data_IF_138558092777
#
_entry.id   IF_138558092777
#
_cell.length_a   1.000
_cell.length_b   1.000
_cell.length_c   1.000
_cell.angle_alpha   90.00
_cell.angle_beta   90.00
_cell.angle_gamma   90.00
#
_symmetry.space_group_name_H-M   'P 1'
#
loop_
_entity.id
_entity.type
_entity.pdbx_description
1 polymer ?
#
# COMPACT_ATOMS: atom_id res chain seq x y z
N UNK A 1 8.01 -7.62 -16.11
CA UNK A 1 8.94 -6.89 -16.81
C UNK A 1 10.28 -8.27 -15.85
N UNK A 2 9.98 -8.99 -14.81
CA UNK A 2 10.89 -10.07 -13.99
C UNK A 2 10.60 -11.51 -14.39
N UNK A 3 9.18 -11.82 -15.26
CA UNK A 3 8.96 -12.87 -15.50
C UNK A 3 8.71 -13.44 -14.33
N UNK A 4 8.17 -13.13 -13.04
CA UNK A 4 7.65 -13.43 -12.13
C UNK A 4 6.11 -13.95 -12.04
N UNK A 5 5.14 -14.88 -11.81
CA UNK A 5 4.30 -15.12 -11.46
C UNK A 5 3.88 -14.88 -10.09
N UNK A 6 2.84 -13.93 -10.60
CA UNK A 6 2.04 -13.85 -8.81
C UNK A 6 1.36 -14.68 -8.37
N UNK A 7 1.17 -14.52 -7.22
CA UNK A 7 -0.05 -15.49 -6.32
C UNK A 7 -1.10 -14.58 -5.50
N UNK A 8 -2.05 -14.20 -6.17
CA UNK A 8 -2.78 -13.22 -5.21
C UNK A 8 -3.70 -14.02 -4.49
N UNK A 9 -3.22 -12.92 -3.13
CA UNK A 9 -3.92 -13.61 -1.46
C UNK A 9 -4.78 -12.65 -0.98
N UNK A 10 -5.85 -12.94 -0.59
CA UNK A 10 -7.03 -12.04 0.08
C UNK A 10 -6.36 -10.94 1.08
N UNK A 11 -7.60 -10.14 1.09
CA UNK A 11 -7.00 -8.73 2.38
C UNK A 11 -7.64 -9.17 3.59
N UNK A 12 -7.35 -8.48 4.28
CA UNK A 12 -8.08 -8.30 5.62
C UNK A 12 -8.91 -6.87 5.69
N UNK A 13 -9.75 -6.66 6.56
CA UNK A 13 -10.80 -5.40 7.31
C UNK A 13 -10.11 -4.04 6.76
N UNK A 14 -8.92 -4.11 6.60
CA UNK A 14 -8.15 -2.73 6.63
C UNK A 14 -7.28 -3.03 4.97
N UNK A 15 -7.87 -3.18 4.50
CA UNK A 15 -7.49 -3.51 3.15
C UNK A 15 -5.88 -4.10 2.95
N UNK A 16 -5.47 -4.69 3.57
CA UNK A 16 -4.07 -4.76 3.68
C UNK A 16 -4.39 -6.47 3.38
N UNK A 17 -2.71 -7.09 3.01
CA UNK A 17 -2.70 -8.57 2.80
C UNK A 17 -3.19 -9.37 3.87
N UNK A 18 -3.97 -10.40 3.98
CA UNK A 18 -4.21 -11.15 4.88
C UNK A 18 -3.06 -12.24 5.15
N UNK A 19 -2.87 -11.95 6.03
CA UNK A 19 -1.46 -12.61 6.57
C UNK A 19 -1.89 -13.79 7.14
N UNK A 20 -2.91 -14.27 7.75
CA UNK A 20 -3.59 -15.85 8.67
C UNK A 20 -3.85 -16.14 7.56
N UNK A 21 -4.36 -16.27 5.96
CA UNK A 21 -4.51 -16.66 4.83
C UNK A 21 -2.87 -17.15 4.05
N UNK A 22 -2.53 -16.04 4.66
CA UNK A 22 -1.14 -16.04 3.66
C UNK A 22 -0.09 -17.17 4.64
N UNK A 23 0.09 -17.21 5.60
CA UNK A 23 0.62 -18.26 6.84
C UNK A 23 0.13 -19.55 6.48
N UNK A 24 -1.48 -19.82 6.29
CA UNK A 24 -2.36 -21.14 5.94
C UNK A 24 -1.49 -21.47 4.30
N UNK A 25 -1.41 -20.80 3.39
CA UNK A 25 -1.25 -20.96 1.99
C UNK A 25 0.08 -21.20 2.15
N UNK A 26 1.12 -20.37 2.85
CA UNK A 26 2.82 -21.02 3.23
C UNK A 26 2.84 -22.52 3.78
N UNK A 27 1.97 -22.75 4.48
CA UNK A 27 1.83 -24.27 5.43
C UNK A 27 1.40 -25.35 4.77
N UNK A 28 0.33 -25.01 3.84
CA UNK A 28 -0.24 -26.22 3.54
C UNK A 28 -0.43 -26.56 1.79
N UNK A 29 0.00 -24.91 0.61
CA UNK A 29 0.01 -25.28 -0.77
C UNK A 29 1.84 -25.15 -0.85
N UNK A 30 2.74 -25.26 -0.19
CA UNK A 30 4.33 -24.78 -0.41
C UNK A 30 5.07 -26.45 0.02
N UNK A 31 6.27 -26.88 -0.60
CA UNK A 31 7.31 -27.53 0.18
C UNK A 31 8.48 -26.62 -0.32
N UNK A 32 9.46 -27.57 0.73
CA UNK A 32 10.95 -27.03 0.57
C UNK A 32 11.58 -28.23 0.14
N UNK A 33 12.65 -27.66 -1.05
CA UNK A 33 14.07 -28.19 -1.63
C UNK A 33 14.78 -27.62 -1.81
N UNK A 34 16.29 -28.15 -1.28
CA UNK A 34 17.12 -27.29 -1.83
C UNK A 34 17.46 -26.05 -0.65
N UNK A 35 16.82 -26.02 -0.07
CA UNK A 35 16.63 -24.53 0.46
C UNK A 35 16.01 -23.75 0.59
N UNK A 36 14.86 -23.88 -0.80
CA UNK A 36 14.31 -23.21 -1.04
C UNK A 36 12.63 -23.63 -0.98
N UNK A 37 11.84 -22.45 -1.14
CA UNK A 37 10.26 -22.60 -0.75
C UNK A 37 9.57 -23.07 -2.28
N UNK A 38 9.23 -23.80 -2.60
CA UNK A 38 7.90 -23.90 -3.84
C UNK A 38 6.60 -24.41 -3.71
N UNK A 39 5.70 -23.26 -4.62
CA UNK A 39 4.51 -23.42 -5.12
C UNK A 39 3.85 -25.07 -5.28
N UNK A 40 3.20 -25.76 -4.54
CA UNK A 40 2.67 -27.13 -5.04
C UNK A 40 2.33 -27.08 -6.16
N UNK A 41 1.18 -25.97 -6.56
CA UNK A 41 1.06 -26.32 -7.90
C UNK A 41 1.27 -25.96 -8.81
N UNK A 42 1.92 -25.03 -8.57
CA UNK A 42 2.88 -24.46 -10.29
C UNK A 42 4.25 -24.76 -10.42
N UNK A 43 5.13 -25.81 -9.26
CA UNK A 43 6.41 -26.31 -8.94
C UNK A 43 7.48 -24.92 -9.32
N UNK A 44 7.05 -24.15 -8.95
CA UNK A 44 7.85 -22.42 -9.00
C UNK A 44 8.12 -22.48 -7.58
N UNK A 45 9.62 -21.70 -7.48
CA UNK A 45 10.19 -20.77 -6.26
C UNK A 45 9.15 -19.74 -5.80
N UNK A 46 9.13 -19.68 -4.71
CA UNK A 46 8.22 -18.25 -4.01
C UNK A 46 9.72 -17.77 -4.01
N UNK A 47 9.64 -16.79 -4.62
CA UNK A 47 11.34 -15.80 -4.07
C UNK A 47 11.10 -14.33 -3.06
N UNK A 48 9.84 -13.67 -3.38
CA UNK A 48 9.04 -12.23 -2.56
C UNK A 48 7.95 -12.83 -2.37
N UNK A 49 7.39 -11.71 -0.96
CA UNK A 49 6.30 -11.89 -0.66
C UNK A 49 6.20 -10.29 -0.53
N UNK A 50 5.35 -9.70 -1.86
CA UNK A 50 4.98 -8.02 -1.59
C UNK A 50 3.59 -7.83 -0.66
N UNK A 51 3.95 -7.05 0.31
CA UNK A 51 2.67 -6.37 0.88
C UNK A 51 2.79 -5.26 0.87
N UNK A 52 1.29 -4.57 0.74
CA UNK A 52 1.34 -3.33 0.78
C UNK A 52 0.62 -2.77 2.09
N UNK A 53 1.40 -1.23 2.63
CA UNK A 53 0.67 -0.42 3.33
C UNK A 53 -0.72 0.28 2.57
N UNK A 54 -1.73 -0.35 2.55
CA UNK A 54 -2.58 0.09 1.73
C UNK A 54 -3.77 1.52 2.64
N UNK A 55 -3.67 2.55 1.54
CA UNK A 55 -4.83 3.93 2.24
C UNK A 55 -3.92 4.33 3.20
N UNK A 56 -2.70 4.30 3.41
CA UNK A 56 -1.36 4.38 4.38
C UNK A 56 -1.86 3.09 5.98
N UNK A 57 -2.63 2.34 5.81
CA UNK A 57 -2.82 1.25 7.24
C UNK A 57 -1.67 0.78 7.09
N UNK A 58 -0.77 0.34 8.03
CA UNK A 58 0.33 -0.71 8.56
C UNK A 58 -0.09 -1.83 8.29
N UNK A 59 0.43 -2.99 7.53
CA UNK A 59 0.48 -3.89 6.85
C UNK A 59 0.99 -4.90 8.24
N UNK A 60 0.39 -6.29 8.66
CA UNK A 60 1.53 -7.15 9.29
C UNK A 60 2.13 -7.84 9.49
N UNK A 61 3.42 -6.85 8.87
CA UNK A 61 4.67 -7.38 8.41
C UNK A 61 5.44 -8.05 9.15
N UNK A 62 5.62 -8.00 10.81
CA UNK A 62 6.43 -8.49 11.82
C UNK A 62 5.80 -9.89 12.11
N UNK A 63 4.40 -10.04 11.88
CA UNK A 63 3.75 -11.64 11.45
C UNK A 63 4.39 -12.36 10.65
N UNK A 64 4.34 -11.75 9.36
CA UNK A 64 4.81 -12.57 8.44
C UNK A 64 6.04 -13.01 8.21
N UNK A 65 7.14 -11.98 8.86
CA UNK A 65 8.17 -11.93 9.02
C UNK A 65 9.15 -13.19 9.73
N UNK A 66 7.99 -13.46 10.74
CA UNK A 66 8.69 -14.65 11.79
C UNK A 66 8.41 -15.97 10.82
N UNK A 67 7.17 -15.54 10.33
CA UNK A 67 6.85 -16.96 9.77
C UNK A 67 7.86 -18.00 8.77
N UNK A 68 8.16 -16.85 7.77
CA UNK A 68 9.04 -16.59 6.73
C UNK A 68 10.42 -16.68 7.13
N UNK A 69 10.98 -16.54 8.36
CA UNK A 69 12.08 -16.22 8.67
C UNK A 69 13.36 -17.73 7.46
N UNK A 70 13.12 -18.98 7.95
CA UNK A 70 13.34 -20.13 7.43
C UNK A 70 13.31 -20.74 5.87
N UNK A 71 12.17 -19.72 5.38
CA UNK A 71 12.15 -20.07 4.46
C UNK A 71 12.59 -19.58 2.53
N UNK A 72 13.60 -18.86 2.72
CA UNK A 72 14.37 -18.07 1.39
C UNK A 72 13.30 -17.40 0.78
N UNK A 73 12.05 -16.76 2.14
CA UNK A 73 11.57 -15.48 0.72
C UNK A 73 11.51 -14.64 1.50
N UNK A 74 11.71 -13.35 0.26
CA UNK A 74 11.89 -12.24 0.93
C UNK A 74 11.03 -10.91 1.17
N UNK A 75 10.68 -10.27 2.20
CA UNK A 75 9.52 -9.70 2.49
C UNK A 75 9.80 -8.20 1.23
N UNK A 76 8.83 -7.91 0.60
CA UNK A 76 9.05 -6.04 -0.45
C UNK A 76 7.71 -5.37 0.55
N UNK A 77 8.03 -4.27 1.45
CA UNK A 77 6.96 -3.68 1.70
C UNK A 77 7.15 -2.95 0.97
N UNK A 78 5.93 -2.52 0.59
CA UNK A 78 5.09 -1.32 -0.55
C UNK A 78 4.41 -0.43 0.18
N UNK A 79 5.40 0.47 0.48
CA UNK A 79 5.19 1.54 1.41
C UNK A 79 4.85 3.19 0.54
N UNK A 80 4.03 2.98 -0.70
CA UNK A 80 3.98 3.97 -1.40
C UNK A 80 2.87 4.92 -0.77
N UNK A 81 1.89 3.97 0.06
CA UNK A 81 1.07 4.77 0.32
C UNK A 81 1.23 5.40 2.19
N UNK A 82 1.91 4.89 2.74
CA UNK A 82 2.23 5.12 3.99
C UNK A 82 3.33 6.01 4.33
N UNK A 83 4.01 6.53 4.08
CA UNK A 83 5.07 7.69 4.70
C UNK A 83 4.35 8.30 5.50
N UNK A 84 5.27 8.11 6.81
CA UNK A 84 5.08 8.48 8.43
C UNK A 84 3.85 7.94 8.71
N UNK A 85 3.58 6.55 8.04
CA UNK A 85 2.65 5.76 9.20
C UNK A 85 3.61 5.08 10.19
N UNK A 86 3.65 4.22 10.80
CA UNK A 86 4.29 3.69 11.66
C UNK A 86 3.45 2.55 12.42
N UNK A 87 3.90 1.31 13.13
CA UNK A 87 4.26 0.39 13.90
C UNK A 87 4.31 0.64 15.22
N UNK A 88 3.55 0.77 16.35
CA UNK A 88 3.46 0.88 17.83
C UNK A 88 4.12 -0.07 18.45
N UNK A 89 5.51 -0.16 19.03
CA UNK A 89 5.68 -1.21 19.89
C UNK A 89 6.42 -0.77 20.82
N UNK A 90 6.03 -1.59 22.07
CA UNK A 90 6.97 -0.63 23.18
C UNK A 90 7.56 0.23 23.02
N UNK A 91 6.36 1.06 23.14
CA UNK A 91 6.87 2.91 23.17
C UNK A 91 7.60 3.19 22.18
N UNK A 92 8.30 2.55 20.74
CA UNK A 92 8.77 2.57 19.77
C UNK A 92 7.98 2.66 18.92
N UNK A 93 8.27 3.47 17.86
CA UNK A 93 7.37 3.93 16.26
C UNK A 93 8.52 3.13 15.00
N UNK A 94 8.36 2.39 14.08
CA UNK A 94 8.50 1.76 13.67
C UNK A 94 7.90 2.26 12.46
N UNK A 95 8.72 2.90 11.54
CA UNK A 95 8.04 3.49 10.33
C UNK A 95 8.15 2.09 8.84
N UNK A 96 6.68 2.13 8.56
CA UNK A 96 6.36 1.29 7.47
C UNK A 96 7.75 1.36 6.23
N UNK A 97 7.64 0.09 5.68
CA UNK A 97 9.07 0.25 4.73
C UNK A 97 10.39 -0.60 5.31
N UNK A 98 10.44 -0.32 6.92
CA UNK A 98 11.90 -0.53 7.99
C UNK A 98 11.71 -1.83 8.14
N UNK A 99 10.60 -2.87 8.30
CA UNK A 99 10.64 -4.09 8.58
C UNK A 99 10.73 -5.08 7.87
N UNK A 100 10.83 -5.05 6.29
CA UNK A 100 10.99 -6.14 5.18
C UNK A 100 11.99 -6.00 5.04
N UNK A 101 12.93 -6.73 3.82
CA UNK A 101 14.13 -6.92 3.02
C UNK A 101 13.96 -5.49 2.83
N UNK A 102 13.26 -5.17 1.95
CA UNK A 102 12.95 -4.14 1.03
C UNK A 102 12.16 -3.46 1.47
N UNK A 103 11.71 -1.90 1.17
CA UNK A 103 10.53 -1.09 1.46
C UNK A 103 10.86 -0.26 0.41
N UNK A 104 9.57 -0.36 -0.27
CA UNK A 104 9.27 1.33 -0.81
C UNK A 104 8.56 2.02 -0.97
N UNK A 105 8.91 3.57 -1.22
CA UNK A 105 8.10 4.72 -1.17
C UNK A 105 7.88 5.28 -2.28
N UNK A 106 6.71 6.03 -2.41
CA UNK A 106 6.46 6.87 -3.88
C UNK A 106 6.01 8.40 -3.29
N UNK A 107 6.77 9.13 -4.47
CA UNK A 107 6.63 11.05 -4.13
C UNK A 107 5.90 11.18 -5.44
N UNK A 108 4.90 10.16 -5.94
CA UNK A 108 4.00 10.49 -7.19
C UNK A 108 3.07 11.77 -6.95
N UNK A 109 2.54 12.78 -7.47
CA UNK A 109 1.86 13.36 -7.39
C UNK A 109 0.42 13.59 -6.46
N UNK A 110 0.06 12.46 -6.39
CA UNK A 110 -1.13 12.17 -5.54
C UNK A 110 -1.07 11.69 -3.98
N UNK A 111 0.43 11.60 -3.94
CA UNK A 111 1.06 10.82 -2.55
C UNK A 111 0.85 11.99 -1.12
N UNK A 112 1.07 11.44 -0.24
CA UNK A 112 0.83 12.46 0.92
C UNK A 112 1.89 13.46 0.73
N UNK A 113 3.35 13.18 0.13
CA UNK A 113 4.14 14.52 0.13
C UNK A 113 4.49 14.14 -1.15
N UNK A 114 4.93 15.00 -2.18
CA UNK A 114 5.22 14.81 -3.62
C UNK A 114 6.32 15.54 -3.99
N UNK A 115 7.28 14.67 -5.03
CA UNK A 115 8.31 15.61 -5.66
C UNK A 115 7.65 15.49 -7.34
N UNK A 116 6.57 15.27 -7.38
CA UNK A 116 6.04 15.23 -8.73
C UNK A 116 6.34 13.99 -9.74
N UNK A 117 6.98 13.13 -9.02
CA UNK A 117 7.29 11.61 -9.48
C UNK A 117 8.49 10.82 -8.80
N UNK A 118 9.24 10.21 -9.01
CA UNK A 118 10.02 8.77 -8.00
C UNK A 118 10.14 8.89 -6.77
N UNK A 119 10.87 7.90 -6.14
CA UNK A 119 10.36 6.98 -5.08
C UNK A 119 11.45 7.11 -4.25
N UNK A 120 11.68 5.97 -3.11
CA UNK A 120 13.14 5.83 -2.45
C UNK A 120 12.69 3.89 -2.19
N UNK A 121 14.01 3.37 -2.35
CA UNK A 121 14.49 2.35 -1.71
C UNK A 121 14.26 1.94 -0.65
N UNK A 122 14.43 1.55 0.46
CA UNK A 122 14.39 1.27 1.79
C UNK A 122 15.18 0.09 2.06
N UNK A 123 16.75 -0.24 2.41
CA UNK A 123 17.73 -1.45 2.68
C UNK A 123 17.96 -1.64 3.57
N UNK A 124 18.28 -2.31 4.45
CA UNK A 124 19.34 -2.37 5.89
C UNK A 124 20.76 -2.80 5.20
N UNK A 125 20.74 -3.52 4.12
CA UNK A 125 22.11 -4.64 3.91
C UNK A 125 22.96 -3.53 2.57
N UNK A 126 24.30 -2.97 3.03
CA UNK A 126 25.10 -2.50 2.26
C UNK A 126 25.41 -2.52 0.72
N UNK A 127 25.49 -3.99 0.92
CA UNK A 127 26.00 -4.90 -0.26
C UNK A 127 24.87 -4.58 -1.72
N UNK A 128 23.40 -4.74 -0.75
CA UNK A 128 22.41 -4.65 -1.92
C UNK A 128 21.87 -3.21 -2.00
N UNK A 129 22.18 -2.12 -0.72
CA UNK A 129 22.59 -0.97 -1.53
C UNK A 129 23.04 -0.64 -2.86
N UNK A 130 24.55 -0.84 -2.85
CA UNK A 130 25.25 -0.84 -3.58
C UNK A 130 24.82 -0.98 -4.83
N UNK A 131 24.41 -2.53 -4.84
CA UNK A 131 24.22 -2.88 -5.77
C UNK A 131 22.33 -2.03 -6.93
N UNK A 132 22.00 -1.61 -5.94
CA UNK A 132 20.81 -0.99 -6.33
C UNK A 132 21.05 0.32 -7.11
N UNK A 133 22.31 1.00 -6.19
CA UNK A 133 21.84 2.33 -6.69
C UNK A 133 23.10 2.34 -8.24
N UNK A 134 23.88 1.12 -8.56
CA UNK A 134 24.36 0.55 -9.86
C UNK A 134 23.30 0.40 -10.77
N UNK A 135 22.55 -0.36 -10.69
CA UNK A 135 21.18 -0.52 -10.98
C UNK A 135 20.55 0.21 -11.60
N UNK A 136 20.13 1.34 -10.84
CA UNK A 136 19.14 2.49 -10.86
C UNK A 136 19.93 3.50 -11.64
N UNK A 137 21.55 3.39 -11.72
CA UNK A 137 22.44 4.19 -12.42
C UNK A 137 22.90 3.72 -13.55
N UNK A 138 22.15 2.97 -14.65
CA UNK A 138 22.56 2.28 -15.84
C UNK A 138 23.54 1.28 -15.66
N UNK A 139 23.91 0.90 -14.78
CA UNK A 139 24.92 -0.13 -14.56
C UNK A 139 26.23 0.32 -15.13
N UNK A 140 26.63 1.27 -14.94
CA UNK A 140 27.60 2.25 -15.90
C UNK A 140 29.22 1.37 -14.82
N UNK A 141 29.99 0.74 -15.66
CA UNK A 141 31.40 -0.35 -14.98
C UNK A 141 32.33 0.77 -15.30
N UNK A 142 32.12 1.55 -16.37
CA UNK A 142 33.38 2.76 -17.07
C UNK A 142 32.53 3.95 -17.26
N UNK A 143 32.93 5.24 -16.53
CA UNK A 143 32.49 6.56 -17.05
C UNK A 143 32.85 6.80 -17.76
N UNK A 144 34.12 6.61 -18.18
CA UNK A 144 34.54 7.43 -19.33
C UNK A 144 34.85 6.84 -20.86
N UNK A 145 34.43 5.55 -20.45
CA UNK A 145 34.15 4.86 -21.84
C UNK A 145 33.11 4.29 -22.41
N UNK A 146 31.78 4.61 -20.65
CA UNK A 146 30.40 4.11 -21.33
C UNK A 146 30.45 2.74 -21.36
N UNK A 147 30.96 2.21 -20.47
CA UNK A 147 30.93 1.07 -20.48
C UNK A 147 30.07 -0.04 -19.65
N UNK A 148 29.08 -0.60 -20.37
CA UNK A 148 27.97 -1.59 -19.20
C UNK A 148 28.00 -2.73 -19.17
N UNK A 149 28.10 -3.51 -18.24
CA UNK A 149 28.36 -5.36 -18.51
C UNK A 149 27.24 -5.59 -18.31
N UNK A 150 25.80 -5.40 -17.34
CA UNK A 150 24.96 -5.81 -16.83
C UNK A 150 23.65 -4.29 -17.49
N UNK A 151 22.50 -5.33 -17.54
CA UNK A 151 21.37 -4.20 -17.70
C UNK A 151 21.53 -3.32 -16.45
N UNK A 152 21.51 -2.03 -16.70
CA UNK A 152 20.61 -0.81 -15.63
C UNK A 152 19.45 -0.49 -16.38
N UNK A 153 19.25 0.86 -15.35
CA UNK A 153 18.08 1.74 -15.79
C UNK A 153 18.36 3.01 -15.48
N UNK A 154 17.54 3.75 -16.46
CA UNK A 154 17.82 5.26 -15.76
C UNK A 154 16.91 5.42 -14.93
N UNK A 155 17.22 5.20 -13.45
CA UNK A 155 16.05 5.84 -12.33
C UNK A 155 16.27 6.67 -10.93
N UNK A 156 17.59 7.03 -11.51
CA UNK A 156 17.93 7.86 -10.36
C UNK A 156 17.34 9.36 -10.30
N UNK A 157 16.68 9.81 -8.93
CA UNK A 157 15.97 10.94 -9.20
C UNK A 157 16.72 12.22 -9.67
N UNK A 158 16.28 13.28 -9.81
CA UNK A 158 16.98 14.15 -10.64
C UNK A 158 16.68 15.42 -9.31
N UNK A 159 17.81 16.09 -9.16
CA UNK A 159 18.04 17.52 -8.10
C UNK A 159 16.90 17.85 -7.85
N UNK A 160 16.12 18.50 -9.20
CA UNK A 160 14.46 19.20 -9.04
C UNK A 160 13.38 18.37 -7.95
N UNK A 161 12.94 17.34 -8.22
CA UNK A 161 12.64 16.33 -8.11
C UNK A 161 13.11 16.11 -6.68
N UNK A 162 14.26 15.96 -6.12
CA UNK A 162 14.70 16.01 -4.76
C UNK A 162 14.49 17.04 -3.73
N UNK A 163 14.65 18.65 -4.54
CA UNK A 163 14.79 19.39 -3.82
C UNK A 163 13.43 19.56 -4.06
N UNK A 164 12.38 19.73 -4.59
CA UNK A 164 10.92 19.39 -3.96
C UNK A 164 10.52 18.47 -3.14
N UNK A 165 10.90 17.27 -3.18
CA UNK A 165 10.68 16.25 -2.03
C UNK A 165 11.15 16.97 -0.87
N UNK A 166 11.70 17.15 -0.55
CA UNK A 166 12.87 17.53 0.59
C UNK A 166 12.19 19.02 1.22
N UNK A 167 11.25 19.65 0.40
CA UNK A 167 10.45 21.15 0.67
C UNK A 167 9.41 20.26 1.46
N UNK A 168 8.78 19.34 1.21
CA UNK A 168 7.29 18.60 1.27
C UNK A 168 7.96 18.13 2.47
N UNK A 169 8.47 16.89 2.66
CA UNK A 169 9.34 16.62 3.81
C UNK A 169 9.20 17.25 5.16
N UNK A 170 9.58 18.69 5.01
CA UNK A 170 9.57 19.13 6.31
C UNK A 170 8.14 19.72 6.56
N UNK A 171 7.19 19.56 6.16
CA UNK A 171 5.47 19.99 6.34
C UNK A 171 4.87 18.58 6.55
N UNK A 172 5.66 17.24 6.35
CA UNK A 172 4.89 16.10 6.53
C UNK A 172 3.85 15.78 7.54
N UNK A 173 4.67 16.41 8.91
CA UNK A 173 4.12 16.32 10.13
C UNK A 173 2.42 16.81 10.27
N UNK A 174 3.02 18.39 9.67
CA UNK A 174 1.39 19.23 9.58
C UNK A 174 0.28 18.54 8.48
N UNK A 175 0.69 18.23 7.47
CA UNK A 175 -0.04 16.94 6.43
C UNK A 175 -0.48 16.26 7.13
N UNK A 176 0.07 15.00 7.85
CA UNK A 176 -0.31 14.28 8.70
C UNK A 176 -1.27 14.77 9.92
N UNK A 177 -1.06 15.73 10.21
CA UNK A 177 -1.72 16.58 11.21
C UNK A 177 -3.18 16.68 11.04
N UNK A 178 -3.03 17.54 9.77
CA UNK A 178 -4.57 17.67 9.42
C UNK A 178 -5.38 16.63 8.91
N UNK A 179 -4.47 15.45 8.15
CA UNK A 179 -5.43 14.59 7.39
C UNK A 179 -6.46 13.64 8.58
N UNK A 180 -5.18 13.73 10.17
CA UNK A 180 -5.80 13.04 11.21
C UNK A 180 -7.32 13.48 11.42
N UNK A 181 -7.49 14.87 11.38
CA UNK A 181 -8.06 15.89 11.96
C UNK A 181 -9.40 15.49 10.38
N UNK A 182 -9.31 15.55 9.33
CA UNK A 182 -10.08 14.96 8.37
C UNK A 182 -10.85 13.73 9.00
N UNK A 183 -10.08 12.75 8.74
CA UNK A 183 -10.25 11.34 9.23
C UNK A 183 -11.22 11.52 11.13
N UNK A 184 -10.74 12.02 11.61
CA UNK A 184 -11.91 12.07 13.07
C UNK A 184 -12.86 12.77 13.05
N UNK A 185 -13.15 13.73 12.02
CA UNK A 185 -14.51 14.56 11.34
C UNK A 185 -15.27 13.42 10.85
N UNK A 186 -14.99 13.03 9.67
CA UNK A 186 -15.76 11.54 9.42
C UNK A 186 -16.16 10.36 9.83
N UNK A 187 -15.26 9.97 11.02
CA UNK A 187 -14.93 8.87 11.85
C UNK A 187 -16.43 9.57 12.84
N UNK A 188 -16.93 10.28 13.47
CA UNK A 188 -17.21 11.07 14.50
C UNK A 188 -18.64 11.65 13.62
N UNK A 189 -18.97 11.36 12.72
CA UNK A 189 -20.38 12.01 11.68
C UNK A 189 -21.00 10.73 11.39
N UNK A 190 -20.07 9.79 10.58
CA UNK A 190 -20.52 9.08 10.08
C UNK A 190 -20.76 7.76 10.42
N UNK A 191 -19.99 7.62 11.84
CA UNK A 191 -20.97 6.81 12.67
C UNK A 191 -22.16 6.53 13.33
N UNK A 192 -22.72 8.26 13.07
CA UNK A 192 -24.34 8.26 13.39
C UNK A 192 -25.22 7.96 12.76
N UNK A 193 -24.84 7.37 11.00
CA UNK A 193 -25.47 6.56 9.65
C UNK A 193 -25.72 5.23 10.27
N UNK A 194 -26.64 4.94 10.07
CA UNK A 194 -26.61 3.21 9.91
C UNK A 194 -26.27 2.89 8.64
N UNK A 195 -25.69 1.70 8.70
CA UNK A 195 -24.73 1.29 7.85
C UNK A 195 -23.84 1.64 7.05
N UNK A 196 -23.37 2.75 7.46
CA UNK A 196 -21.81 3.41 6.88
C UNK A 196 -20.41 3.68 8.03
N UNK A 197 -19.84 3.25 7.51
CA UNK A 197 -18.30 3.44 8.87
C UNK A 197 -17.13 4.03 7.79
N UNK A 198 -15.92 4.35 8.64
CA UNK A 198 -14.92 4.49 7.90
C UNK A 198 -13.89 3.50 8.36
N UNK A 199 -13.18 2.89 7.40
CA UNK A 199 -12.32 2.40 7.89
C UNK A 199 -11.29 2.29 8.76
N UNK A 200 -11.26 1.61 9.91
CA UNK A 200 -9.85 2.20 10.71
C UNK A 200 -8.75 1.47 10.40
N UNK A 201 -7.95 2.28 11.09
CA UNK A 201 -6.12 1.96 10.54
C UNK A 201 -6.10 0.28 12.02
N UNK A 202 -5.09 -0.64 11.44
CA UNK A 202 -4.72 -1.87 12.45
C UNK A 202 -4.69 -0.80 14.03
N UNK A 203 -5.06 -1.97 14.67
CA UNK A 203 -4.42 -1.91 16.67
C UNK A 203 -2.93 -1.66 16.75
N UNK A 204 -2.41 -0.92 17.61
CA UNK A 204 -0.93 -1.06 17.45
C UNK A 204 0.23 -0.57 16.06
N UNK A 205 -1.09 0.74 15.49
CA UNK A 205 -0.83 0.93 14.37
C UNK A 205 -1.02 2.47 14.28
N UNK A 206 0.23 3.76 13.53
CA UNK A 206 -0.80 4.89 13.23
C UNK A 206 -0.65 4.94 11.99
N UNK A 207 -1.73 5.60 11.48
CA UNK A 207 -2.30 5.80 10.08
C UNK A 207 -1.61 7.35 9.68
N UNK A 208 -0.60 7.21 8.48
CA UNK A 208 -0.72 9.08 7.90
C UNK A 208 -1.95 9.42 7.12
N UNK A 209 -3.30 8.45 6.68
CA UNK A 209 -4.64 8.93 6.77
C UNK A 209 -4.35 9.20 5.29
N UNK A 210 -4.02 8.17 3.97
CA UNK A 210 -3.43 9.40 3.10
C UNK A 210 -4.98 9.05 1.97
N UNK A 211 -6.08 7.63 2.20
CA UNK A 211 -7.40 7.94 2.33
C UNK A 211 -8.40 7.75 3.18
N UNK A 212 -9.68 8.09 3.23
CA UNK A 212 -10.43 7.80 3.90
C UNK A 212 -11.67 6.66 3.40
N UNK A 213 -11.56 5.61 4.09
CA UNK A 213 -12.35 5.05 2.88
C UNK A 213 -13.78 4.51 4.02
N UNK A 214 -14.30 4.92 2.89
CA UNK A 214 -16.18 4.98 3.31
C UNK A 214 -16.56 3.53 3.43
N UNK A 215 -17.02 2.25 4.06
CA UNK A 215 -17.70 1.34 3.88
C UNK A 215 -19.40 1.39 3.75
N UNK A 216 -19.80 0.67 3.17
CA UNK A 216 -21.76 0.70 3.02
C UNK A 216 -22.28 -0.57 3.24
N UNK A 217 -22.92 -0.81 4.32
CA UNK A 217 -24.12 -2.16 4.75
C UNK A 217 -25.01 -1.39 3.62
N UNK A 218 -25.15 -2.01 2.40
CA UNK A 218 -26.54 -1.68 1.28
C UNK A 218 -27.72 -2.34 1.93
N UNK A 219 -27.61 -3.27 2.91
CA UNK A 219 -29.08 -3.64 3.40
C UNK A 219 -30.13 -2.92 4.26
N UNK A 220 -28.45 -1.97 5.15
CA UNK A 220 -29.01 -1.35 6.36
C UNK A 220 -28.79 -0.16 5.60
N UNK A 221 -28.25 0.87 5.05
CA UNK A 221 -28.18 2.08 4.62
C UNK A 221 -28.95 2.26 3.68
N UNK A 222 -29.88 1.22 2.92
CA UNK A 222 -30.60 1.31 2.13
C UNK A 222 -30.33 1.96 0.44
N UNK A 223 -29.22 2.48 0.28
CA UNK A 223 -28.69 2.38 -1.08
C UNK A 223 -26.92 1.90 -1.70
N UNK A 224 -26.92 1.54 -2.70
CA UNK A 224 -25.71 0.68 -3.52
C UNK A 224 -24.58 1.73 -3.65
N UNK A 225 -23.23 1.58 -3.37
CA UNK A 225 -22.16 1.96 -3.20
C UNK A 225 -22.01 3.05 -4.75
N UNK A 226 -22.89 2.44 -5.76
CA UNK A 226 -22.68 3.04 -7.14
C UNK A 226 -23.91 4.18 -6.57
N UNK A 227 -24.88 3.73 -6.44
CA UNK A 227 -25.94 5.22 -6.33
C UNK A 227 -24.98 5.80 -5.54
N UNK A 228 -24.92 6.04 -4.35
CA UNK A 228 -23.67 7.03 -3.63
C UNK A 228 -22.93 7.49 -4.07
N UNK A 229 -22.04 6.52 -4.90
CA UNK A 229 -21.36 7.66 -5.92
C UNK A 229 -21.49 8.55 -7.05
N UNK A 230 -22.93 8.02 -7.52
CA UNK A 230 -23.13 9.54 -8.34
C UNK A 230 -24.28 10.41 -7.23
N UNK A 231 -24.85 9.94 -6.65
CA UNK A 231 -25.11 11.39 -5.91
C UNK A 231 -23.74 11.94 -5.54
N UNK A 232 -22.90 11.57 -4.68
CA UNK A 232 -21.51 12.77 -4.91
C UNK A 232 -21.53 13.08 -5.90
N UNK A 233 -20.90 12.83 -7.39
CA UNK A 233 -20.71 13.06 -8.09
C UNK A 233 -21.58 14.55 -8.97
N UNK A 234 -23.12 14.27 -8.84
CA UNK A 234 -24.01 15.10 -9.10
C UNK A 234 -24.13 16.52 -8.12
N UNK A 235 -23.66 16.43 -6.96
CA UNK A 235 -23.10 17.45 -6.03
C UNK A 235 -21.96 18.22 -5.86
N UNK A 236 -20.62 17.98 -7.20
CA UNK A 236 -19.65 18.24 -7.48
C UNK A 236 -18.43 17.71 -6.67
N UNK A 237 -18.68 17.13 -5.76
CA UNK A 237 -17.78 16.11 -4.88
C UNK A 237 -17.21 14.74 -5.35
N UNK A 238 -15.67 14.73 -5.97
CA UNK A 238 -15.00 13.86 -5.94
C UNK A 238 -14.81 12.38 -4.99
N UNK A 239 -15.34 11.57 -5.83
CA UNK A 239 -15.18 10.77 -4.56
C UNK A 239 -14.67 8.94 -5.75
N UNK A 240 -13.77 8.72 -5.35
CA UNK A 240 -13.35 7.14 -6.49
C UNK A 240 -13.48 5.82 -5.28
N UNK A 241 -13.50 5.07 -6.87
CA UNK A 241 -14.10 3.60 -6.27
C UNK A 241 -12.57 2.79 -4.93
N UNK A 242 -12.50 2.10 -4.58
CA UNK A 242 -11.31 1.83 -4.03
C UNK A 242 -10.67 1.16 -5.36
N UNK A 243 -9.46 0.15 -4.90
CA UNK A 243 -8.72 -0.55 -6.15
C UNK A 243 -9.68 -1.84 -6.66
N UNK A 244 -9.57 -1.74 -8.19
CA UNK A 244 -10.22 -2.78 -8.43
C UNK A 244 -9.36 -3.96 -8.35
N UNK A 245 -9.69 -5.49 -7.87
CA UNK A 245 -8.64 -6.22 -7.65
C UNK A 245 -7.90 -6.92 -8.41
N UNK A 246 -6.77 -6.70 -8.60
CA UNK A 246 -5.86 -7.20 -8.79
C UNK A 246 -5.72 -8.70 -10.26
N UNK A 247 -6.08 -9.63 -9.22
CA UNK A 247 -7.00 -11.11 -9.42
C UNK A 247 -8.06 -11.03 -10.56
N UNK A 248 -9.03 -10.02 -10.59
CA UNK A 248 -9.53 -9.63 -11.60
C UNK A 248 -9.61 -8.65 -12.78
N UNK A 249 -8.23 -8.08 -13.52
CA UNK A 249 -7.86 -7.42 -14.24
C UNK A 249 -7.41 -8.14 -15.23
N UNK A 250 -7.82 -8.19 -16.66
CA UNK A 250 -7.47 -8.75 -16.96
C UNK A 250 -6.51 -9.74 -18.13
N UNK A 251 -5.80 -8.86 -18.17
CA UNK A 251 -4.25 -9.60 -18.21
C UNK A 251 -3.46 -10.57 -16.92
N UNK A 252 -4.15 -10.09 -15.99
CA UNK A 252 -3.73 -11.01 -14.38
C UNK A 252 -4.97 -11.99 -14.19
N UNK A 253 -5.88 -12.40 -14.79
CA UNK A 253 -6.76 -13.64 -14.67
C UNK A 253 -6.10 -15.05 -15.20
N UNK A 254 -4.99 -14.80 -15.59
CA UNK A 254 -4.39 -16.46 -15.68
C UNK A 254 -3.39 -16.78 -14.55
N UNK A 255 -3.26 -16.01 -13.89
CA UNK A 255 -2.37 -16.34 -12.34
C UNK A 255 -2.84 -17.10 -10.90
N UNK A 256 -2.41 -18.00 -10.42
CA UNK A 256 -2.98 -18.62 -9.35
C UNK A 256 -3.56 -17.34 -8.33
N UNK A 257 -4.85 -17.58 -7.71
CA UNK A 257 -5.52 -16.43 -6.74
C UNK A 257 -5.64 -18.31 -5.53
N UNK A 258 -5.92 -17.25 -3.96
CA UNK A 258 -6.04 -18.23 -3.22
C UNK A 258 -7.31 -17.40 -2.37
N UNK A 259 -8.14 -18.43 -2.29
CA UNK A 259 -9.42 -18.05 -1.32
C UNK A 259 -9.70 -17.04 -1.39
N UNK A 260 -9.95 -15.87 -1.96
CA UNK A 260 -9.92 -14.14 -1.98
C UNK A 260 -11.49 -13.94 -2.30
N UNK A 261 -11.81 -13.70 -0.84
CA UNK A 261 -13.11 -13.55 -0.86
C UNK A 261 -13.75 -11.45 -0.30
N UNK A 262 -12.72 -11.39 0.94
CA UNK A 262 -12.38 -10.33 1.02
C UNK A 262 -12.79 -8.84 0.59
N UNK A 263 -11.86 -9.28 -0.58
CA UNK A 263 -10.78 -8.36 -1.61
C UNK A 263 -12.51 -8.25 -2.25
N UNK A 264 -13.29 -8.95 -2.27
CA UNK A 264 -14.62 -8.62 -3.61
C UNK A 264 -15.52 -8.32 -3.16
N UNK A 265 -15.70 -8.58 -1.99
CA UNK A 265 -16.64 -7.52 -0.59
C UNK A 265 -16.37 -6.62 -0.53
N UNK A 266 -15.44 -6.01 -0.21
CA UNK A 266 -14.87 -4.57 -0.01
C UNK A 266 -14.60 -3.69 -0.75
N UNK A 267 -14.38 -4.11 -2.47
CA UNK A 267 -14.37 -3.43 -3.59
C UNK A 267 -15.79 -3.52 -3.80
N UNK A 268 -16.73 -4.12 -3.43
CA UNK A 268 -18.40 -3.74 -4.14
C UNK A 268 -19.06 -2.96 -3.12
N UNK A 269 -18.31 -2.71 -1.79
CA UNK A 269 -19.26 -1.59 -0.67
C UNK A 269 -18.24 -0.48 -0.42
N UNK A 270 -16.88 0.03 -1.12
CA UNK A 270 -16.14 0.84 -0.37
C UNK A 270 -15.87 1.80 -1.72
N UNK A 271 -15.70 3.06 -1.11
CA UNK A 271 -15.37 4.32 -1.96
C UNK A 271 -14.47 5.16 -1.09
N UNK A 272 -13.76 5.65 -1.50
CA UNK A 272 -12.79 6.47 -0.98
C UNK A 272 -13.20 8.28 -1.23
N UNK A 273 -13.47 8.93 0.07
CA UNK A 273 -13.61 10.02 0.30
C UNK A 273 -13.09 10.75 -0.07
N UNK A 274 -13.21 12.54 -0.20
CA UNK A 274 -12.45 13.51 -0.64
C UNK A 274 -11.20 13.19 0.88
N UNK A 275 -10.21 13.48 0.65
CA UNK A 275 -9.07 13.25 1.30
C UNK A 275 -7.76 14.47 1.65
N UNK A 276 -7.71 15.55 1.09
CA UNK A 276 -6.90 16.50 0.61
C UNK A 276 -6.61 17.88 2.26
N UNK A 277 -5.45 17.33 2.69
CA UNK A 277 -4.85 18.27 3.54
C UNK A 277 -5.46 19.77 3.69
N UNK A 278 -6.35 20.31 2.85
CA UNK A 278 -6.55 21.81 2.42
C UNK A 278 -7.72 21.80 2.63
N UNK A 279 -8.97 20.90 3.05
CA UNK A 279 -10.20 20.78 3.06
C UNK A 279 -10.69 21.56 4.07
N UNK A 280 -11.61 22.26 3.95
CA UNK A 280 -12.41 23.24 4.96
C UNK A 280 -13.62 22.35 5.48
N UNK A 281 -13.68 22.78 6.97
CA UNK A 281 -14.97 22.31 7.67
C UNK A 281 -16.44 22.66 6.83
N UNK A 282 -16.58 23.86 5.85
CA UNK A 282 -17.62 23.71 5.11
C UNK A 282 -17.65 22.51 4.51
N UNK A 283 -16.76 21.93 3.64
CA UNK A 283 -16.56 21.10 2.63
C UNK A 283 -16.97 19.69 3.39
N UNK A 284 -16.10 19.40 4.66
CA UNK A 284 -16.29 18.54 5.15
C UNK A 284 -18.17 17.96 5.28
N UNK A 285 -18.57 19.20 6.39
CA UNK A 285 -19.93 19.59 6.70
C UNK A 285 -20.84 18.68 5.25
N UNK A 286 -20.52 19.60 3.91
CA UNK A 286 -21.08 19.35 2.58
C UNK A 286 -20.92 17.85 2.10
N UNK A 287 -19.82 17.43 2.58
CA UNK A 287 -19.66 15.73 2.37
C UNK A 287 -20.29 14.59 3.12
N UNK A 288 -20.54 15.55 4.49
CA UNK A 288 -21.15 14.38 4.84
C UNK A 288 -22.81 14.67 5.34
N UNK A 289 -23.32 15.31 4.61
CA UNK A 289 -24.95 15.69 4.10
C UNK A 289 -25.44 15.00 2.92
N UNK A 290 -24.46 14.97 2.19
CA UNK A 290 -24.85 13.93 0.82
C UNK A 290 -25.33 12.68 1.35
#
# INVERSE_FOLDING_TARGET
YNFGSPIFMDIDDHFNLDVEKTIKFLKTNTFRKNGFTYNKKTKKIIKAIVIAHIFGNPANVQKLKRVTKNMNIKIVEDAAESLGSYHLKNNKKIHTGTLGDFGCISFNGNKIITSGGGGIILVNNRQIEKKIRYIINQSKDDILYYKHHNLGFNMSMTNLHGSIGFSQLKKLDEVIKAKSKINSYYENNIKKINGLKITRCPSNTRSNFWLNILEIDTRVYGRSKTELMKKFLNEKVNVRSVWFPNHKQKYLKKYQSYEIKNANKMYKRSICLPSGPTLKNSDLKKIVAI
#
